data_IF_913428134868
#
_entry.id   IF_913428134868
#
_cell.length_a   1.000
_cell.length_b   1.000
_cell.length_c   1.000
_cell.angle_alpha   90.00
_cell.angle_beta   90.00
_cell.angle_gamma   90.00
#
_symmetry.space_group_name_H-M   'P 1'
#
loop_
_entity.id
_entity.type
_entity.pdbx_description
1 polymer ?
#
# COMPACT_ATOMS: atom_id res chain seq x y z
N UNK A 1 -2.39 -12.48 -6.95
CA UNK A 1 -1.93 -12.56 -8.22
C UNK A 1 -2.90 -12.34 -9.41
N UNK A 2 -4.12 -12.86 -8.95
CA UNK A 2 -5.13 -12.83 -10.18
C UNK A 2 -5.88 -11.97 -10.17
N UNK A 3 -5.95 -10.68 -9.21
CA UNK A 3 -6.53 -9.48 -8.50
C UNK A 3 -6.47 -8.89 -9.58
N UNK A 4 -5.25 -8.08 -9.96
CA UNK A 4 -4.32 -7.79 -9.96
C UNK A 4 -4.43 -7.76 -12.06
N UNK A 5 -4.20 -9.31 -12.48
CA UNK A 5 -4.63 -8.65 -13.90
C UNK A 5 -6.01 -8.94 -13.85
N UNK A 6 -7.41 -8.75 -13.37
CA UNK A 6 -8.52 -8.49 -13.48
C UNK A 6 -8.61 -6.96 -13.23
N UNK A 7 -7.62 -6.12 -12.09
CA UNK A 7 -7.88 -4.81 -12.83
C UNK A 7 -7.08 -4.17 -13.59
N UNK A 8 -5.78 -4.55 -14.27
CA UNK A 8 -5.90 -4.12 -16.03
C UNK A 8 -6.49 -4.77 -16.58
N UNK A 9 -7.52 -5.71 -16.74
CA UNK A 9 -8.93 -6.01 -17.76
C UNK A 9 -9.49 -5.29 -17.69
N UNK A 10 -10.08 -4.29 -16.45
CA UNK A 10 -11.20 -3.07 -15.96
C UNK A 10 -10.47 -2.36 -16.70
N UNK A 11 -8.81 -1.60 -16.52
CA UNK A 11 -8.50 -0.47 -17.28
C UNK A 11 -8.44 -0.37 -19.03
N UNK A 12 -8.74 -1.58 -19.52
CA UNK A 12 -9.17 -1.13 -20.98
C UNK A 12 -10.32 -0.75 -21.23
N UNK A 13 -11.14 -0.73 -20.22
CA UNK A 13 -12.30 0.59 -20.52
C UNK A 13 -12.02 1.87 -20.26
N UNK A 14 -10.92 2.49 -19.86
CA UNK A 14 -10.32 3.58 -19.56
C UNK A 14 -9.75 4.15 -20.94
N UNK A 15 -9.11 3.37 -22.08
CA UNK A 15 -9.15 3.33 -23.01
C UNK A 15 -9.82 3.37 -24.04
N UNK A 16 -11.20 4.00 -24.04
CA UNK A 16 -12.56 4.22 -24.79
C UNK A 16 -11.87 5.71 -25.26
N UNK A 17 -11.55 6.07 -26.82
CA UNK A 17 -11.57 7.32 -27.38
C UNK A 17 -12.60 8.23 -27.16
N UNK A 18 -12.80 9.38 -25.90
CA UNK A 18 -13.60 10.12 -25.91
C UNK A 18 -12.46 11.13 -25.77
N UNK A 19 -13.16 12.18 -27.06
CA UNK A 19 -12.84 13.71 -26.58
C UNK A 19 -11.68 14.06 -25.53
N UNK A 20 -10.27 14.62 -26.10
CA UNK A 20 -9.32 14.08 -25.08
C UNK A 20 -9.22 15.08 -23.76
N UNK A 21 -10.46 16.76 -23.97
CA UNK A 21 -10.89 17.67 -23.06
C UNK A 21 -11.44 16.91 -21.98
N UNK A 22 -11.89 16.03 -21.97
CA UNK A 22 -12.65 15.17 -20.85
C UNK A 22 -11.82 13.90 -20.37
N UNK A 23 -10.74 13.68 -21.01
CA UNK A 23 -10.45 12.46 -20.29
C UNK A 23 -10.35 12.09 -18.70
N UNK A 24 -10.10 13.07 -18.04
CA UNK A 24 -9.79 12.96 -16.74
C UNK A 24 -11.21 12.65 -15.78
N UNK A 25 -12.22 13.36 -16.86
CA UNK A 25 -13.89 13.18 -15.93
C UNK A 25 -14.51 12.03 -16.11
N UNK A 26 -14.14 11.60 -17.64
CA UNK A 26 -13.89 10.09 -18.14
C UNK A 26 -13.68 9.17 -17.36
N UNK A 27 -12.47 9.05 -16.97
CA UNK A 27 -11.29 8.10 -15.91
C UNK A 27 -12.38 8.12 -14.99
N UNK A 28 -12.44 9.17 -14.26
CA UNK A 28 -12.79 9.31 -12.54
C UNK A 28 -14.37 9.06 -12.54
N UNK A 29 -15.37 8.84 -13.60
CA UNK A 29 -16.43 8.22 -13.73
C UNK A 29 -16.74 6.67 -13.93
N UNK A 30 -15.24 6.54 -14.59
CA UNK A 30 -15.58 4.83 -15.21
C UNK A 30 -15.15 4.20 -14.06
N UNK A 31 -13.99 4.82 -13.09
CA UNK A 31 -12.98 4.78 -11.99
C UNK A 31 -14.35 4.62 -10.85
N UNK A 32 -15.37 5.46 -10.53
CA UNK A 32 -16.33 5.47 -9.35
C UNK A 32 -17.44 4.38 -9.96
N UNK A 33 -17.69 3.96 -10.83
CA UNK A 33 -18.75 3.44 -11.33
C UNK A 33 -18.34 2.13 -11.45
N UNK A 34 -17.05 1.92 -11.56
CA UNK A 34 -16.14 0.18 -11.20
C UNK A 34 -16.33 -0.23 -9.76
N UNK A 35 -16.02 1.18 -9.13
CA UNK A 35 -15.62 1.12 -7.78
C UNK A 35 -17.02 0.91 -6.94
N UNK A 36 -18.04 1.31 -7.56
CA UNK A 36 -19.41 1.10 -6.84
C UNK A 36 -20.20 -0.59 -6.87
N UNK A 37 -19.85 -0.36 -8.67
CA UNK A 37 -20.25 -2.08 -8.83
C UNK A 37 -19.29 -3.20 -8.18
N UNK A 38 -18.07 -3.49 -7.85
CA UNK A 38 -17.12 -4.22 -7.29
C UNK A 38 -18.16 -3.93 -5.25
N UNK A 39 -18.10 -2.73 -4.85
CA UNK A 39 -18.98 -2.84 -3.76
C UNK A 39 -20.35 -3.60 -3.76
N UNK A 40 -21.35 -2.97 -4.42
CA UNK A 40 -22.56 -3.77 -5.08
C UNK A 40 -21.97 -5.55 -4.60
N UNK A 41 -21.27 -6.17 -5.95
CA UNK A 41 -21.23 -7.11 -6.10
C UNK A 41 -20.41 -8.13 -4.60
N UNK A 42 -19.62 -7.27 -4.04
CA UNK A 42 -19.27 -7.56 -2.48
C UNK A 42 -20.02 -7.88 -1.81
N UNK A 43 -20.96 -7.07 -1.33
CA UNK A 43 -22.22 -7.05 -0.50
C UNK A 43 -23.05 -8.49 -0.89
N UNK A 44 -23.27 -8.67 -2.05
CA UNK A 44 -24.00 -10.12 -1.80
C UNK A 44 -23.54 -11.44 -2.48
N UNK A 45 -21.87 -11.09 -1.91
CA UNK A 45 -21.41 -12.46 -1.99
C UNK A 45 -21.03 -13.30 -0.79
N UNK A 46 -21.49 -12.44 0.52
CA UNK A 46 -21.38 -12.67 1.97
C UNK A 46 -20.22 -13.17 2.75
N UNK A 47 -20.25 -13.84 3.35
CA UNK A 47 -19.37 -14.48 4.44
C UNK A 47 -18.37 -15.65 3.57
N UNK A 48 -18.80 -15.94 2.30
CA UNK A 48 -17.98 -16.84 1.26
C UNK A 48 -17.36 -16.03 0.34
N UNK A 49 -16.28 -15.71 0.56
CA UNK A 49 -15.61 -14.92 -0.37
C UNK A 49 -14.43 -15.65 -1.22
N UNK A 50 -15.39 -16.67 -1.66
CA UNK A 50 -14.35 -17.92 -2.93
C UNK A 50 -13.80 -17.15 -3.44
N UNK A 51 -13.65 -16.22 -4.42
CA UNK A 51 -13.19 -15.17 -5.21
C UNK A 51 -12.70 -13.93 -4.54
N UNK A 52 -12.46 -13.73 -3.18
CA UNK A 52 -11.69 -12.64 -2.61
C UNK A 52 -12.65 -10.96 -3.34
N UNK A 53 -13.69 -11.19 -3.76
CA UNK A 53 -14.17 -9.91 -3.68
C UNK A 53 -14.11 -8.85 -3.15
N UNK A 54 -14.96 -9.28 -1.92
CA UNK A 54 -14.40 -8.07 -0.39
C UNK A 54 -12.69 -7.29 -0.81
N UNK A 55 -11.68 -8.16 -1.06
CA UNK A 55 -10.49 -7.67 -0.92
C UNK A 55 -10.46 -7.25 -2.19
N UNK A 56 -11.28 -7.24 -3.38
CA UNK A 56 -11.25 -6.45 -4.71
C UNK A 56 -11.71 -5.27 -5.01
N UNK A 57 -12.90 -5.13 -4.06
CA UNK A 57 -13.32 -3.89 -3.97
C UNK A 57 -12.60 -3.47 -2.57
N UNK A 58 -12.36 -3.46 -1.93
CA UNK A 58 -11.33 -2.65 -0.79
C UNK A 58 -10.12 -2.16 -1.67
N UNK A 59 -9.36 -2.68 -2.48
CA UNK A 59 -7.86 -2.64 -2.85
C UNK A 59 -8.32 -1.51 -4.28
N UNK A 60 -9.37 -2.01 -4.97
CA UNK A 60 -9.86 -1.09 -5.82
C UNK A 60 -9.85 0.65 -6.08
N UNK A 61 -9.72 0.91 -4.90
CA UNK A 61 -9.44 2.66 -5.30
C UNK A 61 -8.05 2.59 -4.60
N UNK A 62 -7.35 2.22 -4.13
CA UNK A 62 -5.87 2.17 -4.14
C UNK A 62 -5.34 2.03 -5.19
N UNK A 63 -5.77 1.16 -5.76
CA UNK A 63 -4.74 0.33 -7.18
C UNK A 63 -5.20 1.75 -8.20
N UNK A 64 -6.70 2.33 -8.35
CA UNK A 64 -6.89 2.78 -9.78
C UNK A 64 -7.01 4.68 -9.10
N UNK A 65 -6.64 5.00 -8.21
CA UNK A 65 -6.07 6.29 -7.65
C UNK A 65 -4.28 6.22 -7.98
N UNK A 66 -3.91 5.38 -7.84
CA UNK A 66 -2.63 5.29 -8.50
C UNK A 66 -2.23 5.30 -9.90
N UNK A 67 -3.28 4.55 -10.59
CA UNK A 67 -3.02 5.02 -12.28
C UNK A 67 -3.63 5.99 -12.17
N UNK A 68 -4.41 6.74 -11.90
CA UNK A 68 -4.62 8.50 -12.12
C UNK A 68 -3.68 9.07 -12.23
N UNK A 69 -2.98 8.83 -11.12
CA UNK A 69 -1.72 9.76 -10.50
C UNK A 69 -0.95 9.50 -11.61
N UNK A 70 -0.27 8.83 -11.94
CA UNK A 70 0.59 8.11 -13.17
C UNK A 70 0.21 8.56 -13.98
N UNK A 71 -1.32 8.68 -15.31
CA UNK A 71 -1.25 9.56 -16.26
C UNK A 71 -1.53 10.74 -16.23
N UNK A 72 -1.93 11.57 -15.10
CA UNK A 72 -2.42 12.72 -15.34
C UNK A 72 -0.88 13.90 -14.50
N UNK A 73 -0.18 13.30 -14.39
CA UNK A 73 1.08 13.45 -13.33
C UNK A 73 0.53 14.55 -11.59
N UNK A 74 -0.44 13.37 -11.36
CA UNK A 74 -0.85 13.52 -9.67
C UNK A 74 0.10 14.34 -9.13
N UNK A 75 1.52 13.81 -9.02
CA UNK A 75 2.63 14.08 -8.44
C UNK A 75 2.93 15.32 -8.51
N UNK A 76 3.10 16.33 -9.47
CA UNK A 76 3.40 17.13 -9.42
C UNK A 76 2.38 18.05 -9.56
N UNK A 77 1.33 17.90 -9.66
CA UNK A 77 0.17 18.49 -8.90
C UNK A 77 -0.19 18.58 -7.27
N UNK A 78 -0.25 17.56 -7.29
CA UNK A 78 0.47 17.75 -5.38
C UNK A 78 1.40 17.98 -4.73
N UNK A 79 2.50 18.15 -5.46
CA UNK A 79 3.77 19.43 -4.87
C UNK A 79 3.20 20.72 -5.02
N UNK A 80 2.53 20.99 -5.78
CA UNK A 80 1.66 22.20 -5.70
C UNK A 80 0.72 22.82 -5.35
N UNK A 81 0.30 21.66 -4.35
CA UNK A 81 -1.05 21.82 -3.06
C UNK A 81 -0.44 21.63 -1.61
N UNK A 82 0.26 22.48 -1.25
CA UNK A 82 0.91 22.37 0.04
C UNK A 82 -0.06 21.91 1.24
N UNK A 83 -1.05 22.42 0.56
CA UNK A 83 -2.83 22.51 2.00
C UNK A 83 -3.16 20.88 2.00
N UNK A 84 -2.99 20.46 0.95
CA UNK A 84 -3.64 18.83 0.68
C UNK A 84 -2.54 18.12 1.65
N UNK A 85 -1.30 18.28 1.90
CA UNK A 85 -0.82 17.64 3.03
C UNK A 85 -0.77 18.07 4.73
N UNK A 86 -0.94 19.32 4.58
CA UNK A 86 -1.62 20.03 6.10
C UNK A 86 -2.94 19.49 6.52
N UNK A 87 -3.89 19.51 5.53
CA UNK A 87 -5.60 18.78 5.30
C UNK A 87 -4.87 17.07 6.09
N UNK A 88 -4.71 16.47 5.35
CA UNK A 88 -3.82 15.17 5.47
C UNK A 88 -3.46 14.64 6.83
N UNK A 89 -2.39 15.73 7.05
CA UNK A 89 -1.62 15.78 8.37
C UNK A 89 -2.58 15.58 9.80
N UNK A 90 -3.48 16.71 9.46
CA UNK A 90 -4.40 17.45 10.70
C UNK A 90 -5.06 16.54 10.81
N UNK A 91 -5.88 15.90 9.90
CA UNK A 91 -7.15 15.21 9.69
C UNK A 91 -6.57 13.75 10.28
N UNK A 92 -5.44 13.09 9.92
CA UNK A 92 -5.14 11.21 10.13
C UNK A 92 -5.62 11.28 11.67
N UNK A 93 -5.17 12.10 12.27
CA UNK A 93 -5.09 11.24 14.05
C UNK A 93 -6.43 11.24 14.36
N UNK A 94 -7.41 12.49 14.24
CA UNK A 94 -8.87 12.29 14.82
C UNK A 94 -9.48 11.47 13.94
N UNK A 95 -9.00 11.35 12.75
CA UNK A 95 -9.98 10.10 11.88
C UNK A 95 -9.46 8.95 12.47
N UNK A 96 -7.80 8.40 12.52
CA UNK A 96 -7.87 7.27 13.19
C UNK A 96 -8.36 7.03 14.75
N UNK A 97 -8.62 8.02 15.36
CA UNK A 97 -9.23 7.65 16.82
C UNK A 97 -11.08 7.23 16.32
N UNK A 98 -11.63 8.10 15.45
CA UNK A 98 -13.01 7.90 15.27
C UNK A 98 -13.11 6.32 14.45
N UNK A 99 -11.78 6.01 14.02
CA UNK A 99 -11.90 4.64 13.33
C UNK A 99 -12.06 3.71 14.42
N UNK A 100 -10.67 3.44 15.28
CA UNK A 100 -10.62 2.66 16.68
C UNK A 100 -11.93 2.77 17.46
N UNK A 101 -12.81 3.93 17.38
CA UNK A 101 -13.92 3.68 18.50
C UNK A 101 -15.30 3.01 17.44
N UNK A 102 -14.71 2.87 16.38
CA UNK A 102 -15.87 2.14 15.93
C UNK A 102 -17.19 2.55 15.01
N UNK A 103 -16.77 3.98 15.26
CA UNK A 103 -17.40 5.22 14.11
C UNK A 103 -17.57 5.49 12.80
N UNK A 104 -16.70 4.99 12.74
CA UNK A 104 -16.15 5.12 10.84
C UNK A 104 -15.90 3.79 10.00
N UNK A 105 -16.42 2.88 11.01
CA UNK A 105 -16.29 1.62 10.47
C UNK A 105 -16.79 1.39 8.52
N UNK A 106 -17.41 2.21 7.88
CA UNK A 106 -17.91 2.18 6.64
C UNK A 106 -17.18 2.92 5.48
N UNK A 107 -16.59 3.94 6.84
CA UNK A 107 -15.32 4.64 5.51
C UNK A 107 -13.93 4.40 6.27
N UNK A 108 -13.46 3.19 6.61
CA UNK A 108 -12.28 2.74 6.76
C UNK A 108 -11.13 3.46 5.81
N UNK A 109 -11.59 3.39 5.06
CA UNK A 109 -10.46 3.39 3.69
C UNK A 109 -10.46 5.03 3.62
N UNK A 110 -10.73 5.92 4.24
CA UNK A 110 -10.28 7.35 4.40
C UNK A 110 -9.00 7.79 5.19
N UNK A 111 -9.05 6.59 6.31
CA UNK A 111 -7.61 6.56 7.20
C UNK A 111 -6.27 5.93 6.08
N UNK A 112 -6.47 4.89 5.32
CA UNK A 112 -5.32 4.56 5.13
C UNK A 112 -5.22 5.59 3.46
N UNK A 113 -6.00 6.54 3.16
CA UNK A 113 -5.64 7.51 1.88
C UNK A 113 -4.86 8.87 2.29
N UNK A 114 -5.46 9.05 3.93
CA UNK A 114 -4.59 10.21 4.40
C UNK A 114 -3.53 9.98 4.78
N UNK A 115 -3.24 8.59 4.84
CA UNK A 115 -2.00 8.13 5.40
C UNK A 115 -0.77 7.79 3.79
N UNK A 116 -1.41 7.59 3.24
CA UNK A 116 -0.89 7.25 1.80
C UNK A 116 -0.53 8.87 0.96
N UNK A 117 -1.53 9.99 1.15
CA UNK A 117 -0.88 11.35 0.68
C UNK A 117 -0.02 12.04 1.63
N UNK A 118 0.17 11.74 3.04
CA UNK A 118 1.36 12.11 4.24
C UNK A 118 2.25 11.76 3.36
N UNK A 119 2.59 9.88 3.26
CA UNK A 119 3.47 9.63 3.04
C UNK A 119 4.11 9.74 1.44
N UNK A 120 3.59 10.10 0.86
CA UNK A 120 3.76 10.66 -0.64
C UNK A 120 4.53 11.73 -0.77
N UNK A 121 3.36 12.93 -0.08
CA UNK A 121 4.00 13.88 0.13
C UNK A 121 5.77 14.37 0.60
N UNK A 122 5.98 13.45 1.88
CA UNK A 122 7.25 13.10 2.48
C UNK A 122 8.08 13.05 1.31
N UNK A 123 7.97 11.84 0.61
CA UNK A 123 8.53 11.57 -0.61
C UNK A 123 8.76 12.24 -1.70
N UNK A 124 8.27 12.88 -2.06
CA UNK A 124 8.11 13.89 -2.93
C UNK A 124 9.23 14.71 -2.41
N UNK A 125 9.09 15.59 -1.39
CA UNK A 125 9.92 16.32 -0.56
C UNK A 125 11.49 15.95 -0.74
N UNK A 126 11.65 14.53 -0.35
CA UNK A 126 12.88 14.13 -0.27
C UNK A 126 13.86 13.74 -1.54
N UNK A 127 12.77 13.35 -2.17
CA UNK A 127 13.26 12.70 -3.91
C UNK A 127 14.85 13.28 -4.15
N UNK A 128 14.98 14.64 -3.78
CA UNK A 128 15.82 15.21 -4.89
C UNK A 128 17.10 15.48 -3.24
N UNK A 129 16.91 14.86 -2.28
CA UNK A 129 18.15 14.95 -0.91
C UNK A 129 18.60 13.57 -0.97
N UNK A 130 20.18 13.62 -1.42
CA UNK A 130 21.14 12.67 -0.83
C UNK A 130 21.52 12.86 0.49
N UNK A 131 20.93 11.62 0.89
CA UNK A 131 21.65 11.74 2.39
C UNK A 131 21.60 10.06 2.97
N UNK A 132 21.78 9.51 4.05
CA UNK A 132 22.02 8.56 4.26
C UNK A 132 20.82 8.00 4.70
N UNK A 133 19.90 8.58 4.95
CA UNK A 133 18.63 7.86 4.65
C UNK A 133 17.67 7.87 3.88
N UNK A 134 18.29 8.62 2.08
CA UNK A 134 17.60 8.04 1.23
C UNK A 134 18.12 6.92 0.97
N UNK A 135 19.80 6.78 0.93
CA UNK A 135 20.19 5.82 0.40
C UNK A 135 19.97 4.61 1.22
N UNK A 136 19.47 4.39 2.48
CA UNK A 136 18.95 3.41 3.07
C UNK A 136 17.33 3.19 2.38
N UNK A 137 16.53 4.12 2.44
CA UNK A 137 15.54 4.09 1.48
C UNK A 137 15.19 3.34 0.22
N UNK A 138 16.39 3.71 -0.23
CA UNK A 138 16.26 3.53 -1.79
C UNK A 138 17.23 1.71 -1.53
N UNK A 139 17.92 1.62 -1.07
CA UNK A 139 18.18 0.25 -0.64
C UNK A 139 16.99 -0.80 -0.10
N UNK A 140 16.43 -0.13 1.16
CA UNK A 140 15.16 -1.68 1.41
C UNK A 140 13.83 -1.12 -0.15
N UNK A 141 13.69 0.19 -0.88
CA UNK A 141 13.06 -0.10 -2.14
C UNK A 141 13.22 -0.92 -2.96
N UNK A 142 14.59 -1.29 -3.45
CA UNK A 142 14.97 -2.02 -3.84
C UNK A 142 15.25 -4.05 -3.57
N UNK A 143 14.87 -3.83 -2.77
CA UNK A 143 14.76 -5.25 -1.96
C UNK A 143 13.31 -5.54 -1.64
N UNK A 144 12.02 -4.82 -2.02
CA UNK A 144 10.83 -5.11 -1.65
C UNK A 144 10.43 -5.97 -2.27
N UNK A 145 10.47 -6.66 -3.06
CA UNK A 145 10.53 -8.37 -4.05
C UNK A 145 10.48 -9.42 -2.75
N UNK A 146 11.73 -8.97 -2.03
CA UNK A 146 12.73 -10.12 -0.88
C UNK A 146 12.08 -9.50 0.17
N UNK A 147 10.98 -8.35 0.69
CA UNK A 147 10.47 -8.58 2.06
C UNK A 147 9.17 -9.05 1.63
N UNK A 148 8.52 -8.86 0.75
CA UNK A 148 7.65 -9.40 0.48
C UNK A 148 7.18 -10.81 0.60
N UNK A 149 8.29 -11.60 -0.04
CA UNK A 149 8.21 -12.96 0.02
C UNK A 149 8.70 -13.42 1.67
N UNK A 150 9.46 -13.08 2.32
CA UNK A 150 10.48 -13.37 3.42
C UNK A 150 9.58 -12.77 4.63
N UNK A 151 8.93 -11.66 5.03
CA UNK A 151 8.61 -11.11 5.80
C UNK A 151 7.75 -12.00 6.61
N UNK A 152 7.05 -12.72 5.88
CA UNK A 152 5.71 -13.46 6.24
C UNK A 152 6.45 -14.42 6.99
N UNK A 153 7.41 -15.54 6.34
CA UNK A 153 7.69 -16.57 7.24
C UNK A 153 8.69 -15.45 8.47
N UNK A 154 9.22 -15.20 8.75
CA UNK A 154 10.38 -14.33 9.59
C UNK A 154 9.37 -13.76 11.35
N UNK A 155 8.42 -13.34 10.25
CA UNK A 155 6.74 -13.17 11.43
C UNK A 155 6.17 -14.22 12.39
N UNK A 156 5.80 -15.20 11.62
CA UNK A 156 5.98 -16.78 12.06
C UNK A 156 6.51 -17.00 13.01
N UNK A 157 8.06 -16.72 12.76
CA UNK A 157 9.22 -17.17 13.76
C UNK A 157 8.78 -16.44 15.41
N UNK A 158 8.60 -15.08 15.17
CA UNK A 158 8.63 -14.24 16.29
C UNK A 158 7.35 -14.33 16.98
N UNK A 159 7.45 -14.09 18.14
CA UNK A 159 6.14 -14.33 19.08
C UNK A 159 5.63 -12.91 19.54
N UNK A 160 4.88 -13.05 18.17
CA UNK A 160 3.91 -11.08 18.06
C UNK A 160 3.30 -11.03 19.32
N UNK A 161 2.27 -12.24 19.68
CA UNK A 161 0.96 -12.15 20.92
C UNK A 161 2.22 -11.86 22.19
N UNK A 162 2.91 -11.97 22.45
CA UNK A 162 4.10 -11.97 24.38
C UNK A 162 4.46 -10.49 23.74
N UNK A 163 4.86 -10.18 23.03
CA UNK A 163 5.06 -8.52 22.95
C UNK A 163 4.18 -7.61 22.94
N UNK A 164 2.91 -7.80 22.18
CA UNK A 164 1.84 -7.02 21.95
C UNK A 164 0.89 -7.19 23.59
N UNK A 165 1.36 -8.09 24.55
CA UNK A 165 0.74 -7.90 25.69
C UNK A 165 1.77 -7.12 26.89
N UNK A 166 3.32 -7.16 26.75
CA UNK A 166 3.96 -6.40 27.34
C UNK A 166 3.54 -4.89 27.18
N UNK A 167 3.32 -4.41 25.45
CA UNK A 167 3.08 -3.22 25.58
C UNK A 167 1.33 -2.86 25.99
N UNK A 168 0.42 -3.53 26.40
CA UNK A 168 -0.28 -3.78 26.82
C UNK A 168 -0.76 -3.70 28.13
N UNK A 169 0.13 -3.99 28.87
CA UNK A 169 0.46 -3.76 30.33
C UNK A 169 1.32 -2.66 30.76
N UNK A 170 2.02 -2.36 29.92
CA UNK A 170 3.41 -0.59 29.87
C UNK A 170 1.89 0.11 29.44
N UNK A 171 1.29 0.34 29.17
CA UNK A 171 0.19 1.21 28.33
C UNK A 171 1.05 2.53 27.68
N UNK A 172 2.36 2.29 27.76
CA UNK A 172 3.71 3.10 26.64
C UNK A 172 3.37 3.03 25.19
N UNK A 173 2.22 3.30 24.61
CA UNK A 173 2.41 3.83 23.23
C UNK A 173 3.29 4.51 22.43
N UNK A 174 4.00 5.45 22.71
CA UNK A 174 4.67 6.30 22.11
C UNK A 174 5.94 5.21 22.15
N UNK A 175 6.38 4.00 23.16
CA UNK A 175 7.57 3.76 23.36
C UNK A 175 7.05 2.16 22.20
N UNK A 176 5.73 1.84 22.51
CA UNK A 176 5.40 0.57 21.09
C UNK A 176 5.93 1.09 19.80
N UNK A 177 5.25 2.12 19.40
CA UNK A 177 5.37 2.92 18.23
C UNK A 177 7.14 2.60 17.94
N UNK A 178 7.77 3.01 18.46
CA UNK A 178 9.51 3.48 18.26
C UNK A 178 9.81 1.81 18.33
N UNK A 179 9.27 0.93 18.77
CA UNK A 179 9.82 -0.53 19.14
C UNK A 179 9.61 -1.20 18.05
N UNK A 180 7.83 -1.03 17.49
CA UNK A 180 7.55 -1.25 16.26
C UNK A 180 7.77 -1.05 15.04
N UNK A 181 8.88 0.36 15.01
CA UNK A 181 9.28 0.98 13.80
C UNK A 181 10.65 0.10 13.40
N UNK A 182 11.63 0.31 14.80
CA UNK A 182 12.94 -0.39 14.95
C UNK A 182 12.83 -2.07 14.40
N UNK A 183 11.74 -2.40 14.90
CA UNK A 183 11.49 -4.24 14.54
C UNK A 183 11.36 -3.95 13.25
N UNK A 184 10.25 -3.14 12.45
CA UNK A 184 10.21 -3.37 11.27
C UNK A 184 11.25 -2.97 10.23
N UNK A 185 12.13 -2.31 10.94
CA UNK A 185 13.48 -2.10 10.06
C UNK A 185 14.46 -3.34 10.06
N UNK A 186 14.57 -3.66 11.37
CA UNK A 186 15.14 -5.36 11.57
C UNK A 186 14.73 -6.57 10.54
N UNK A 187 13.62 -6.38 10.53
CA UNK A 187 12.98 -7.81 10.17
C UNK A 187 12.89 -7.19 8.57
N UNK A 188 12.73 -5.85 7.51
CA UNK A 188 13.04 -5.58 6.31
C UNK A 188 14.63 -6.12 5.98
N UNK A 189 15.60 -5.74 6.44
CA UNK A 189 16.83 -5.70 6.85
C UNK A 189 17.08 -6.79 6.11
N UNK A 190 16.75 -8.45 7.48
CA UNK A 190 17.01 -9.68 7.40
C UNK A 190 16.24 -10.41 6.45
N UNK A 191 14.98 -10.01 5.58
CA UNK A 191 14.65 -10.54 4.13
C UNK A 191 15.49 -9.64 3.10
N UNK A 192 16.10 -8.79 2.73
CA UNK A 192 16.75 -8.33 2.17
C UNK A 192 18.13 -9.23 1.81
N UNK A 193 18.76 -9.75 3.38
CA UNK A 193 19.87 -10.59 3.51
C UNK A 193 19.36 -11.76 3.04
N UNK A 194 18.67 -12.25 3.23
CA UNK A 194 17.79 -13.61 2.79
C UNK A 194 17.39 -13.96 1.77
N UNK A 195 16.77 -13.11 0.80
CA UNK A 195 16.70 -12.90 -0.83
C UNK A 195 18.02 -12.92 -1.32
N UNK A 196 19.09 -11.61 -0.84
CA UNK A 196 20.53 -11.80 -1.78
C UNK A 196 21.08 -12.58 -1.28
N UNK A 197 21.63 -13.97 -0.27
CA UNK A 197 21.96 -15.30 -0.09
C UNK A 197 21.17 -16.01 -1.02
N UNK A 198 20.13 -16.19 -1.28
CA UNK A 198 19.18 -17.40 -2.28
C UNK A 198 19.67 -17.19 -3.56
N UNK A 199 19.96 -15.72 -4.06
CA UNK A 199 20.12 -15.49 -5.27
C UNK A 199 21.31 -16.04 -5.63
N UNK A 200 22.67 -16.08 -4.99
CA UNK A 200 23.65 -16.99 -5.24
C UNK A 200 23.63 -18.39 -5.78
N UNK A 201 22.25 -19.23 -5.33
CA UNK A 201 22.24 -20.20 -6.12
C UNK A 201 21.34 -20.09 -7.51
N UNK A 202 21.60 -20.42 -8.53
CA UNK A 202 20.80 -20.58 -9.55
C UNK A 202 19.37 -21.33 -9.29
N UNK A 203 19.74 -22.68 -8.55
CA UNK A 203 18.19 -23.00 -8.35
C UNK A 203 17.69 -22.67 -7.54
N UNK A 204 17.50 -22.22 -6.59
CA UNK A 204 16.70 -21.12 -5.51
C UNK A 204 16.18 -20.25 -6.31
N UNK A 205 17.10 -19.23 -6.91
CA UNK A 205 16.93 -18.10 -7.60
C UNK A 205 15.15 -18.53 -8.57
N UNK A 206 15.65 -19.35 -9.48
CA UNK A 206 14.17 -20.42 -10.56
C UNK A 206 13.06 -20.40 -9.78
N UNK A 207 13.03 -21.52 -8.72
CA UNK A 207 12.49 -21.36 -8.07
C UNK A 207 11.37 -20.74 -6.72
N UNK A 208 12.19 -19.66 -6.57
CA UNK A 208 11.78 -18.37 -5.50
C UNK A 208 11.10 -17.20 -6.78
N UNK A 209 11.95 -16.84 -7.80
CA UNK A 209 11.79 -15.90 -8.20
C UNK A 209 10.99 -16.24 -9.90
N UNK A 210 11.01 -17.11 -10.24
CA UNK A 210 10.67 -17.63 -11.38
C UNK A 210 11.35 -17.22 -12.98
N UNK A 211 12.64 -16.85 -12.36
CA UNK A 211 13.73 -16.41 -13.85
C UNK A 211 13.59 -17.64 -14.29
N UNK A 212 12.86 -18.03 -14.92
CA UNK A 212 13.93 -19.12 -15.94
C UNK A 212 14.49 -18.49 -16.93
N UNK A 213 15.64 -18.47 -16.95
CA UNK A 213 16.90 -18.32 -17.38
C UNK A 213 16.36 -19.77 -19.26
N UNK A 214 16.20 -18.95 -20.19
CA UNK A 214 16.37 -19.76 -21.63
C UNK A 214 17.95 -19.29 -21.85
#
# INVERSE_FOLDING_TARGET
>A
MWVLAVYYIFLVLTNINIIERFSLVKDIIIGVALFVLLKFLSREVGTSDWFSISLMSNLWLYFYTGFLVRRYNGVDWLKKRTALFSIALISYIPLLILYDKETLIHFAQIVPITAIIILLYIFIYRNDKYSKIENLLAWIGKGTLDIYIFHYFILQIINIPILGNWFIETSNYFLEVIFLCILSIIISCACICIGRTIRLSPLLTQIVYGKINF
#
